data_IF_864757908736
#
_entry.id   IF_864757908736
#
_cell.length_a   1.000
_cell.length_b   1.000
_cell.length_c   1.000
_cell.angle_alpha   90.00
_cell.angle_beta   90.00
_cell.angle_gamma   90.00
#
_symmetry.space_group_name_H-M   'P 1'
#
loop_
_entity.id
_entity.type
_entity.pdbx_description
1 polymer ?
#
# COMPACT_ATOMS: atom_id res chain seq x y z
N UNK A 1 -2.36 -1.78 -24.55
CA UNK A 1 -2.56 -1.17 -24.22
C UNK A 1 -2.68 -1.62 -22.82
N UNK A 2 -3.38 -1.40 -21.74
CA UNK A 2 -3.89 -1.46 -20.81
C UNK A 2 -5.15 -1.38 -20.71
N UNK A 3 -5.19 -1.97 -20.98
CA UNK A 3 -6.90 -1.64 -21.15
C UNK A 3 -7.14 -0.94 -20.56
N UNK A 4 -7.11 -1.70 -18.40
CA UNK A 4 -7.84 -0.66 -17.80
C UNK A 4 -6.51 0.12 -17.09
N UNK A 5 -6.84 1.02 -17.46
CA UNK A 5 -5.92 1.79 -16.18
C UNK A 5 -5.60 1.87 -15.07
N UNK A 6 -4.91 1.60 -14.18
CA UNK A 6 -5.00 1.44 -12.88
C UNK A 6 -5.08 2.87 -12.31
N UNK A 7 -5.80 2.78 -11.17
CA UNK A 7 -6.06 3.83 -10.55
C UNK A 7 -4.80 4.77 -9.35
N UNK A 8 -3.88 3.78 -9.58
CA UNK A 8 -2.59 3.96 -8.93
C UNK A 8 -1.92 2.74 -9.00
N UNK A 9 -0.55 2.95 -7.74
CA UNK A 9 0.02 1.96 -7.27
C UNK A 9 0.43 1.61 -6.24
N UNK A 10 0.28 0.45 -5.47
CA UNK A 10 0.90 0.54 -4.25
C UNK A 10 1.62 -0.72 -3.65
N UNK A 11 2.67 -0.26 -3.05
CA UNK A 11 3.73 -1.21 -2.45
C UNK A 11 3.44 -1.80 -1.24
N UNK A 12 3.43 -3.03 -0.94
CA UNK A 12 2.70 -3.99 0.37
C UNK A 12 4.12 -4.81 0.65
N UNK A 13 4.32 -4.37 1.78
CA UNK A 13 5.60 -4.73 2.82
C UNK A 13 4.74 -5.69 4.24
N UNK A 14 3.94 -6.61 4.22
CA UNK A 14 3.56 -7.17 5.50
C UNK A 14 4.02 -8.12 5.91
N UNK A 15 4.19 -8.07 7.17
CA UNK A 15 5.06 -9.30 7.99
C UNK A 15 4.18 -10.32 8.32
N UNK A 16 4.34 -11.62 8.36
CA UNK A 16 3.55 -12.72 8.21
C UNK A 16 2.64 -12.89 9.28
N UNK A 17 2.29 -12.31 10.59
CA UNK A 17 1.72 -12.20 11.50
C UNK A 17 0.39 -11.47 11.16
N UNK A 18 0.36 -10.34 9.90
CA UNK A 18 -0.81 -9.65 9.64
C UNK A 18 -1.13 -10.30 8.29
N UNK A 19 -0.85 -11.05 7.84
CA UNK A 19 -0.75 -11.24 6.68
C UNK A 19 -2.40 -11.58 6.51
N UNK A 20 -3.34 -12.79 7.71
CA UNK A 20 -4.04 -12.63 7.31
C UNK A 20 -5.09 -11.74 7.17
N UNK A 21 -5.25 -10.59 8.45
CA UNK A 21 -5.38 -9.49 8.52
C UNK A 21 -5.86 -8.22 7.37
N UNK A 22 -4.75 -8.68 6.13
CA UNK A 22 -4.39 -7.57 5.21
C UNK A 22 -5.33 -8.54 4.27
N UNK A 23 -5.97 -9.32 4.32
CA UNK A 23 -6.97 -9.76 3.02
C UNK A 23 -7.66 -9.20 2.62
N UNK A 24 -8.61 -8.40 3.19
CA UNK A 24 -9.59 -7.51 3.12
C UNK A 24 -9.21 -6.40 2.31
N UNK A 25 -7.89 -5.83 2.87
CA UNK A 25 -7.71 -4.95 2.48
C UNK A 25 -6.58 -4.98 0.96
N UNK A 26 -6.08 -6.17 0.55
CA UNK A 26 -5.45 -6.74 -0.24
C UNK A 26 -6.64 -6.66 -1.88
N UNK A 27 -7.69 -7.08 -1.35
CA UNK A 27 -9.04 -7.28 -2.16
C UNK A 27 -9.34 -6.40 -2.49
N UNK A 28 -9.22 -5.15 -1.59
CA UNK A 28 -9.70 -3.93 -2.04
C UNK A 28 -9.48 -3.15 -2.79
N UNK A 29 -8.01 -2.78 -2.33
CA UNK A 29 -6.76 -2.49 -3.45
C UNK A 29 -6.98 -2.93 -4.85
N UNK A 30 -6.80 -4.19 -5.19
CA UNK A 30 -7.05 -5.04 -6.31
C UNK A 30 -9.03 -4.40 -7.31
N UNK A 31 -9.85 -4.20 -6.30
CA UNK A 31 -10.99 -4.24 -7.06
C UNK A 31 -11.24 -2.34 -7.35
N UNK A 32 -10.36 -1.59 -6.80
CA UNK A 32 -10.43 -0.62 -7.60
C UNK A 32 -9.15 -0.22 -8.07
N UNK A 33 -8.83 -1.00 -8.65
CA UNK A 33 -8.16 -1.15 -9.89
C UNK A 33 -6.33 -0.47 -9.52
N UNK A 34 -6.21 -1.03 -8.86
CA UNK A 34 -4.45 -0.72 -7.92
C UNK A 34 -3.75 -1.74 -8.52
N UNK A 35 -2.66 -1.31 -9.24
CA UNK A 35 -1.20 -2.21 -9.32
C UNK A 35 -0.42 -2.70 -8.07
N UNK A 36 -0.60 -4.00 -8.12
CA UNK A 36 -0.05 -4.15 -6.35
C UNK A 36 1.68 -4.46 -6.71
N UNK A 37 2.52 -4.32 -5.66
CA UNK A 37 3.82 -4.39 -5.69
C UNK A 37 4.24 -5.17 -4.54
N UNK A 38 4.63 -5.98 -3.91
CA UNK A 38 5.06 -6.85 -2.98
C UNK A 38 6.24 -7.28 -2.40
N UNK A 39 7.24 -7.66 -1.90
CA UNK A 39 8.30 -7.98 -1.56
C UNK A 39 7.85 -9.73 -1.55
N UNK A 40 9.35 -10.31 -1.70
CA UNK A 40 8.88 -11.45 -1.79
C UNK A 40 7.87 -12.63 -1.15
N UNK A 41 8.01 -12.36 -0.06
CA UNK A 41 6.45 -13.12 0.98
C UNK A 41 5.34 -12.44 0.96
N UNK A 42 5.22 -11.72 0.84
CA UNK A 42 4.22 -10.84 0.69
C UNK A 42 3.51 -10.75 -0.72
N UNK A 43 4.03 -10.83 -1.48
CA UNK A 43 3.93 -11.48 -3.09
C UNK A 43 3.31 -12.48 -3.24
N UNK A 44 3.84 -13.56 -2.63
CA UNK A 44 3.63 -15.25 -2.39
C UNK A 44 2.57 -15.34 -1.65
N UNK A 45 1.84 -14.46 -0.42
CA UNK A 45 0.83 -14.32 0.06
C UNK A 45 -0.31 -14.28 -0.76
N UNK A 46 0.13 -13.06 -1.57
CA UNK A 46 -1.17 -12.22 -2.65
C UNK A 46 -1.46 -13.23 -3.41
N UNK A 47 -0.33 -14.02 -4.22
CA UNK A 47 -0.61 -14.92 -5.34
C UNK A 47 -1.51 -15.87 -5.07
N UNK A 48 -1.30 -16.47 -3.69
CA UNK A 48 -2.03 -17.39 -3.22
C UNK A 48 -3.50 -17.07 -2.98
N UNK A 49 -3.97 -16.09 -3.59
CA UNK A 49 -5.61 -15.29 -3.36
C UNK A 49 -5.61 -15.16 -4.77
N UNK A 50 -4.82 -15.47 -5.79
CA UNK A 50 -5.24 -15.70 -7.61
C UNK A 50 -5.59 -13.89 -7.66
N UNK A 51 -4.42 -12.86 -7.13
CA UNK A 51 -4.73 -11.75 -7.25
C UNK A 51 -3.13 -11.14 -7.57
N UNK A 52 -3.13 -10.24 -9.10
CA UNK A 52 -1.93 -9.94 -9.72
C UNK A 52 -0.93 -9.58 -9.03
N UNK A 53 0.25 -9.73 -8.80
CA UNK A 53 1.38 -9.02 -7.70
C UNK A 53 2.44 -9.00 -8.46
N UNK A 54 3.12 -7.93 -8.60
CA UNK A 54 4.39 -7.90 -9.32
C UNK A 54 5.89 -8.24 -7.75
N UNK A 55 6.76 -8.59 -7.92
CA UNK A 55 7.57 -8.73 -6.90
C UNK A 55 8.41 -7.58 -7.16
N UNK A 56 9.26 -7.13 -6.10
CA UNK A 56 10.37 -6.45 -5.94
C UNK A 56 11.07 -6.72 -4.69
N UNK A 57 12.43 -6.76 -4.73
CA UNK A 57 13.35 -6.58 -3.59
C UNK A 57 13.25 -5.98 -2.40
N UNK A 58 13.64 -6.39 -1.53
CA UNK A 58 14.00 -5.89 -0.48
C UNK A 58 15.00 -5.01 -0.72
N UNK A 59 15.46 -3.70 0.54
CA UNK A 59 16.02 -2.51 -0.28
C UNK A 59 17.67 -3.09 0.75
N UNK A 60 17.46 -4.24 1.28
CA UNK A 60 18.59 -4.98 2.23
C UNK A 60 19.06 -5.85 0.95
N UNK A 61 18.49 -6.13 0.00
CA UNK A 61 19.13 -7.07 -1.14
C UNK A 61 19.46 -6.84 -2.37
N UNK A 62 20.05 -5.76 -2.85
CA UNK A 62 21.05 -4.93 -3.63
C UNK A 62 20.41 -5.50 -4.89
N UNK A 63 19.34 -6.02 -5.42
CA UNK A 63 19.19 -5.81 -6.39
C UNK A 63 17.73 -5.59 -7.02
N UNK A 64 18.19 -5.05 -8.36
CA UNK A 64 16.93 -4.02 -8.56
C UNK A 64 15.81 -4.96 -9.51
N UNK A 65 14.65 -3.97 -9.36
CA UNK A 65 14.31 -2.82 -8.77
C UNK A 65 13.88 -3.36 -7.06
N UNK A 66 14.11 -1.95 -6.14
CA UNK A 66 14.07 -2.51 -4.96
C UNK A 66 13.07 -2.07 -4.70
N UNK A 67 12.49 -2.01 -3.02
CA UNK A 67 11.45 -1.24 -2.50
C UNK A 67 11.88 0.20 -2.41
N UNK A 68 12.91 0.56 -2.25
CA UNK A 68 13.36 1.76 -2.05
C UNK A 68 13.46 2.81 -3.06
N UNK A 69 13.91 1.84 -4.24
CA UNK A 69 13.88 2.60 -5.71
C UNK A 69 12.29 2.59 -6.08
N UNK A 70 12.12 1.76 -6.47
CA UNK A 70 10.41 1.81 -6.84
C UNK A 70 9.51 3.21 -5.77
N UNK A 71 9.90 3.68 -4.75
CA UNK A 71 9.42 5.06 -4.36
C UNK A 71 10.00 5.82 -4.75
N UNK A 72 11.80 5.78 -4.64
CA UNK A 72 12.06 7.36 -5.36
C UNK A 72 11.65 7.60 -6.66
N UNK A 73 11.14 6.46 -7.43
CA UNK A 73 11.42 6.76 -8.58
C UNK A 73 9.26 7.02 -8.99
N UNK A 74 8.87 7.22 -8.25
CA UNK A 74 7.40 7.44 -8.13
C UNK A 74 6.24 6.46 -8.72
N UNK A 75 7.12 5.15 -8.24
CA UNK A 75 6.47 4.19 -8.82
C UNK A 75 4.98 3.86 -8.38
N UNK A 76 4.96 4.04 -7.20
CA UNK A 76 3.99 3.64 -6.30
C UNK A 76 2.92 4.98 -5.73
N UNK A 77 1.84 5.10 -5.36
CA UNK A 77 0.80 6.18 -5.09
C UNK A 77 0.88 6.42 -3.13
N UNK A 78 1.33 5.05 -2.52
CA UNK A 78 1.10 4.35 -1.25
C UNK A 78 1.80 3.31 -1.08
N UNK A 79 2.14 3.31 0.36
CA UNK A 79 2.69 2.40 1.17
C UNK A 79 2.36 1.96 1.98
N UNK A 80 1.95 0.48 2.24
CA UNK A 80 1.80 -0.18 3.50
C UNK A 80 2.62 -1.33 3.84
N UNK A 81 3.28 -0.77 4.98
CA UNK A 81 4.75 -1.98 5.68
C UNK A 81 4.22 -2.25 6.80
N UNK A 82 3.45 -3.01 7.48
CA UNK A 82 3.42 -3.33 8.68
C UNK A 82 5.37 -3.74 9.47
N UNK A 83 5.22 -3.02 10.80
CA UNK A 83 6.43 -3.19 11.33
C UNK A 83 6.61 -4.38 12.75
N UNK A 84 7.32 -5.73 12.01
CA UNK A 84 7.06 -6.58 13.10
C UNK A 84 8.21 -7.56 12.64
N UNK A 85 9.24 -8.26 13.36
CA UNK A 85 10.35 -9.30 12.83
C UNK A 85 11.72 -8.89 13.25
N UNK A 86 12.76 -9.44 12.87
CA UNK A 86 13.84 -9.27 13.51
C UNK A 86 14.81 -7.81 13.31
N UNK A 87 15.80 -7.89 13.39
CA UNK A 87 16.26 -6.55 13.01
C UNK A 87 16.45 -6.22 11.41
N UNK A 88 16.81 -6.94 10.32
CA UNK A 88 16.82 -7.02 9.21
C UNK A 88 15.32 -6.67 8.35
N UNK A 89 14.23 -6.86 9.52
CA UNK A 89 12.77 -7.03 8.55
C UNK A 89 12.30 -4.99 9.14
N UNK A 90 13.36 -4.70 10.36
CA UNK A 90 13.19 -3.63 10.93
C UNK A 90 13.46 -2.75 9.66
N UNK A 91 14.72 -2.74 9.84
CA UNK A 91 15.55 -2.03 8.52
C UNK A 91 15.11 -1.76 7.52
N UNK A 92 14.50 -2.50 7.10
CA UNK A 92 13.85 -2.56 5.47
C UNK A 92 12.86 -1.72 5.87
N UNK A 93 12.29 -2.04 6.74
CA UNK A 93 10.52 -1.14 6.78
C UNK A 93 11.21 0.50 7.02
N UNK A 94 12.56 0.71 7.72
CA UNK A 94 13.18 2.20 8.80
C UNK A 94 13.23 2.66 7.07
N UNK A 95 14.04 1.75 5.89
CA UNK A 95 13.89 2.30 4.89
C UNK A 95 13.07 2.60 4.20
N UNK A 96 12.29 1.89 3.76
CA UNK A 96 11.06 1.97 2.99
C UNK A 96 10.10 3.22 3.45
N UNK A 97 10.03 3.70 5.21
CA UNK A 97 9.06 4.19 5.53
C UNK A 97 9.98 6.26 5.57
N UNK A 98 11.17 5.57 5.55
CA UNK A 98 12.32 6.89 5.02
C UNK A 98 12.20 7.40 3.48
N UNK A 99 12.05 6.63 2.46
CA UNK A 99 11.81 7.05 0.95
C UNK A 99 10.59 7.67 0.92
N UNK A 100 9.47 7.10 1.60
CA UNK A 100 8.01 7.50 1.30
C UNK A 100 7.90 8.81 1.70
N UNK A 101 8.48 8.85 3.34
CA UNK A 101 8.11 10.20 3.76
C UNK A 101 9.08 11.70 2.87
N UNK A 102 10.14 10.98 2.25
CA UNK A 102 10.69 12.02 1.37
C UNK A 102 10.40 12.41 0.32
N UNK A 103 9.67 11.17 -0.26
CA UNK A 103 8.56 11.72 -1.52
C UNK A 103 7.61 11.90 -1.33
N UNK A 104 7.17 11.74 -0.08
CA UNK A 104 5.93 12.62 0.06
C UNK A 104 4.27 11.84 -0.23
N UNK A 105 5.02 10.02 0.07
CA UNK A 105 3.75 9.36 -0.24
C UNK A 105 3.50 8.99 0.91
N UNK A 106 2.30 8.72 1.06
CA UNK A 106 1.28 8.07 2.27
C UNK A 106 2.16 6.51 2.89
N UNK A 107 2.13 6.76 3.71
CA UNK A 107 2.89 5.32 4.03
C UNK A 107 2.26 4.91 5.48
N UNK A 108 1.27 3.47 5.36
CA UNK A 108 0.58 3.30 6.24
C UNK A 108 1.15 2.04 6.92
N UNK A 109 1.90 1.83 8.52
CA UNK A 109 2.46 1.51 9.19
C UNK A 109 1.66 0.44 9.58
N UNK A 110 0.17 0.65 10.06
CA UNK A 110 -0.57 0.11 10.54
C UNK A 110 -2.00 -0.67 9.89
N UNK A 111 -2.24 -1.76 9.56
CA UNK A 111 -3.54 -2.42 8.93
C UNK A 111 -4.97 -1.38 9.13
N UNK A 112 -5.36 -1.26 10.28
CA UNK A 112 -6.37 -0.85 10.46
C UNK A 112 -6.40 0.73 9.81
N UNK A 113 -5.19 1.57 9.76
CA UNK A 113 -5.03 2.85 9.18
C UNK A 113 -5.17 2.51 7.78
N UNK A 114 -4.19 1.98 6.73
CA UNK A 114 -4.60 1.80 5.91
C UNK A 114 -6.33 0.81 5.25
N UNK A 115 -7.14 0.29 6.10
CA UNK A 115 -8.33 -0.34 5.84
C UNK A 115 -9.07 1.25 5.85
N UNK A 116 -8.87 2.12 6.63
CA UNK A 116 -9.44 3.33 6.50
C UNK A 116 -9.26 4.35 5.43
N UNK A 117 -7.91 4.40 5.37
CA UNK A 117 -7.76 5.07 3.75
C UNK A 117 -8.57 4.41 2.64
N UNK A 118 -8.13 3.01 2.56
CA UNK A 118 -9.45 2.54 1.55
C UNK A 118 -10.51 2.37 1.46
N UNK A 119 -11.22 2.56 2.70
CA UNK A 119 -12.71 2.88 2.90
C UNK A 119 -13.04 4.26 2.64
N UNK A 120 -12.20 5.10 2.83
CA UNK A 120 -12.45 6.41 2.35
C UNK A 120 -12.56 6.32 0.63
N UNK A 121 -11.34 6.25 0.05
CA UNK A 121 -11.21 5.72 -1.15
C UNK A 121 -12.76 5.36 -1.91
N UNK A 122 -13.40 4.38 -1.03
CA UNK A 122 -14.71 3.76 -1.79
C UNK A 122 -15.55 4.89 -1.50
N UNK A 123 -15.30 5.03 -0.32
CA UNK A 123 -16.52 6.49 -0.29
C UNK A 123 -16.80 7.98 -1.16
N UNK A 124 -15.24 7.89 -1.28
CA UNK A 124 -15.00 9.12 -2.34
C UNK A 124 -15.27 8.95 -3.50
N UNK A 125 -15.03 7.85 -4.06
CA UNK A 125 -15.76 7.50 -5.39
C UNK A 125 -17.42 7.34 -5.52
N UNK A 126 -17.95 6.57 -4.04
CA UNK A 126 -19.40 7.01 -4.32
C UNK A 126 -20.22 8.27 -4.05
N UNK A 127 -19.31 9.28 -3.53
CA UNK A 127 -19.88 10.30 -3.54
C UNK A 127 -19.46 11.90 -4.01
N UNK A 128 -18.41 11.12 -4.89
CA UNK A 128 -17.71 12.79 -5.28
C UNK A 128 -18.45 13.49 -5.96
N UNK A 129 -19.43 12.50 -6.59
CA UNK A 129 -20.10 13.88 -7.47
C UNK A 129 -20.59 14.68 -6.72
N UNK A 130 -21.31 14.84 -5.63
CA UNK A 130 -22.60 15.30 -4.82
C UNK A 130 -21.21 15.77 -3.23
N UNK A 131 -20.42 15.53 -3.16
CA UNK A 131 -19.67 16.06 -1.97
C UNK A 131 -19.01 16.87 -1.78
N UNK A 132 -19.45 18.07 -1.29
CA UNK A 132 -18.43 19.18 -1.00
C UNK A 132 -17.83 18.52 -0.10
N UNK A 133 -16.70 19.68 -0.42
CA UNK A 133 -15.40 19.31 0.89
C UNK A 133 -15.63 20.24 2.03
N UNK A 134 -16.58 20.82 2.45
CA UNK A 134 -17.43 20.68 3.85
C UNK A 134 -17.84 19.75 4.62
N UNK A 135 -18.77 18.69 3.91
CA UNK A 135 -19.13 17.34 4.37
C UNK A 135 -18.09 16.77 4.90
N UNK A 136 -17.07 16.72 3.89
CA UNK A 136 -15.86 15.56 4.16
C UNK A 136 -15.08 16.05 5.35
N UNK A 137 -14.91 17.38 5.53
CA UNK A 137 -14.16 18.24 6.52
C UNK A 137 -14.86 18.07 8.06
N UNK A 138 -16.00 18.30 8.27
CA UNK A 138 -16.96 17.81 9.16
C UNK A 138 -16.73 16.26 9.74
N UNK A 139 -16.65 15.51 8.69
CA UNK A 139 -16.79 14.21 8.39
C UNK A 139 -15.52 14.24 9.34
N UNK A 140 -14.23 14.48 9.26
CA UNK A 140 -13.07 13.92 9.95
C UNK A 140 -13.00 14.52 11.49
N UNK A 141 -14.01 15.50 11.66
CA UNK A 141 -13.33 16.52 12.78
C UNK A 141 -13.86 15.83 14.23
N UNK A 142 -12.85 15.46 15.04
CA UNK A 142 -13.07 14.89 15.81
C UNK A 142 -13.86 15.11 16.82
N UNK A 143 -14.79 14.75 18.01
CA UNK A 143 -15.86 15.11 18.55
C UNK A 143 -15.21 15.10 20.00
#
# INVERSE_FOLDING_TARGET
>A
MCIRDSEGSVLLSISDSHKKDSVDAIHALYNHNYKIYATQGTADFIRSMDIPVEVVAKASEQVFPNTVQLIEQGHVNAVINTIEGDRDALQDGFEIRRAATEKRIPCFTSLDTARAAIYNLSAAHSTYNINPINNYVRNTRPK
#
